data_IF_023188493075
#
_entry.id   IF_023188493075
#
_cell.length_a   1.000
_cell.length_b   1.000
_cell.length_c   1.000
_cell.angle_alpha   90.00
_cell.angle_beta   90.00
_cell.angle_gamma   90.00
#
_symmetry.space_group_name_H-M   'P 1'
#
loop_
_entity.id
_entity.type
_entity.pdbx_description
1 polymer ?
#
# COMPACT_ATOMS: atom_id res chain seq x y z
N UNK A 1 22.48 17.56 -13.10
CA UNK A 1 22.07 16.44 -12.53
C UNK A 1 22.67 15.02 -12.90
N UNK A 2 23.39 14.23 -12.19
CA UNK A 2 23.88 12.98 -12.47
C UNK A 2 23.12 12.23 -12.73
N UNK A 3 23.20 11.41 -13.98
CA UNK A 3 22.57 10.59 -14.62
C UNK A 3 22.00 9.41 -13.78
N UNK A 4 23.20 9.10 -12.86
CA UNK A 4 23.11 7.86 -11.58
C UNK A 4 22.05 8.50 -10.89
N UNK A 5 21.64 9.50 -10.52
CA UNK A 5 20.81 10.19 -9.62
C UNK A 5 19.22 10.25 -10.04
N UNK A 6 19.30 10.81 -11.61
CA UNK A 6 18.18 10.90 -12.27
C UNK A 6 18.11 8.82 -12.04
N UNK A 7 18.35 8.46 -12.30
CA UNK A 7 17.96 7.14 -12.36
C UNK A 7 17.71 6.07 -11.31
N UNK A 8 18.90 6.46 -9.95
CA UNK A 8 17.94 6.20 -8.46
C UNK A 8 16.40 6.36 -8.31
N UNK A 9 16.20 8.01 -8.69
CA UNK A 9 14.65 8.98 -8.15
C UNK A 9 13.81 7.35 -8.84
N UNK A 10 14.10 7.78 -10.20
CA UNK A 10 12.90 6.92 -11.37
C UNK A 10 12.96 6.01 -10.61
N UNK A 11 14.01 4.93 -10.74
CA UNK A 11 13.39 3.17 -10.23
C UNK A 11 12.75 3.37 -8.70
N UNK A 12 13.01 4.46 -7.92
CA UNK A 12 12.76 4.49 -6.12
C UNK A 12 11.12 5.06 -6.42
N UNK A 13 10.68 6.03 -7.39
CA UNK A 13 9.56 6.04 -7.71
C UNK A 13 8.56 5.27 -8.10
N UNK A 14 8.86 4.31 -9.13
CA UNK A 14 8.77 3.14 -9.53
C UNK A 14 8.35 2.28 -8.78
N UNK A 15 9.27 1.75 -7.56
CA UNK A 15 9.08 0.95 -6.51
C UNK A 15 7.73 1.29 -5.69
N UNK A 16 7.88 2.63 -5.61
CA UNK A 16 6.71 2.99 -4.55
C UNK A 16 5.37 2.92 -5.19
N UNK A 17 5.08 3.29 -6.37
CA UNK A 17 4.14 3.43 -7.24
C UNK A 17 3.46 1.83 -7.45
N UNK A 18 4.53 1.02 -7.06
CA UNK A 18 4.20 -0.60 -7.30
C UNK A 18 4.11 -0.74 -5.83
N UNK A 19 4.50 -0.71 -5.23
CA UNK A 19 3.90 -0.75 -3.61
C UNK A 19 2.50 -0.06 -3.45
N UNK A 20 1.97 0.98 -4.14
CA UNK A 20 0.88 1.20 -3.76
C UNK A 20 -0.30 0.99 -4.66
N UNK A 21 0.10 0.34 -5.94
CA UNK A 21 -1.01 -0.32 -6.92
C UNK A 21 -1.14 -2.07 -6.28
N UNK A 22 -0.40 -2.33 -5.36
CA UNK A 22 -0.32 -3.66 -4.64
C UNK A 22 -1.46 -3.56 -3.75
N UNK A 23 -0.75 -2.34 -2.69
CA UNK A 23 -1.85 -2.21 -1.34
C UNK A 23 -3.32 -2.52 -2.34
N UNK A 24 -3.45 -1.26 -2.81
CA UNK A 24 -4.89 -0.76 -3.30
C UNK A 24 -5.53 -2.22 -4.11
N UNK A 25 -4.96 -3.29 -4.93
CA UNK A 25 -5.27 -4.30 -5.21
C UNK A 25 -5.45 -5.35 -4.16
N UNK A 26 -4.67 -5.68 -3.44
CA UNK A 26 -4.92 -6.75 -2.46
C UNK A 26 -5.89 -6.27 -1.45
N UNK A 27 -6.65 -5.33 -1.41
CA UNK A 27 -7.56 -4.34 -0.09
C UNK A 27 -8.72 -4.62 -1.20
N UNK A 28 -8.50 -4.41 -2.33
CA UNK A 28 -9.96 -4.30 -3.13
C UNK A 28 -10.14 -6.34 -3.50
N UNK A 29 -9.58 -6.92 -3.16
CA UNK A 29 -9.30 -8.49 -3.49
C UNK A 29 -10.15 -8.82 -2.21
N UNK A 30 -9.28 -8.50 -0.84
CA UNK A 30 -9.92 -9.24 0.08
C UNK A 30 -11.38 -8.38 0.81
N UNK A 31 -11.71 -6.99 0.47
CA UNK A 31 -12.92 -6.93 0.83
C UNK A 31 -14.17 -7.81 -0.43
N UNK A 32 -13.68 -7.91 -1.92
CA UNK A 32 -14.74 -8.67 -2.29
C UNK A 32 -14.60 -10.23 -1.84
N UNK A 33 -13.50 -10.51 -1.06
CA UNK A 33 -13.46 -11.93 -0.23
C UNK A 33 -13.99 -12.32 0.41
N UNK A 34 -14.48 -11.00 1.64
CA UNK A 34 -15.11 -10.70 2.81
C UNK A 34 -16.58 -10.86 2.50
N UNK A 35 -16.94 -10.16 1.44
CA UNK A 35 -18.02 -9.64 0.97
C UNK A 35 -19.55 -8.77 1.69
N UNK A 36 -20.46 -8.62 1.31
CA UNK A 36 -21.38 -7.99 1.90
C UNK A 36 -21.57 -8.85 3.74
N UNK A 37 -21.86 -7.73 4.48
CA UNK A 37 -21.72 -7.42 5.59
C UNK A 37 -23.55 -6.92 5.84
N UNK A 38 -24.45 -7.81 6.93
CA UNK A 38 -25.35 -6.61 7.09
C UNK A 38 -25.52 -5.65 8.25
N UNK A 39 -24.70 -5.51 8.67
CA UNK A 39 -24.16 -4.12 9.61
C UNK A 39 -22.36 -4.33 10.09
N UNK A 40 -21.72 -3.33 10.32
CA UNK A 40 -20.47 -2.58 10.49
C UNK A 40 -19.84 -3.67 11.64
N UNK A 41 -20.32 -4.33 12.51
CA UNK A 41 -19.72 -4.79 13.29
C UNK A 41 -19.57 -6.46 12.87
N UNK A 42 -20.62 -7.49 12.37
CA UNK A 42 -20.26 -8.31 11.42
C UNK A 42 -19.54 -8.75 10.55
N UNK A 43 -19.37 -6.99 9.92
CA UNK A 43 -17.97 -7.04 8.98
C UNK A 43 -16.71 -6.76 9.57
N UNK A 44 -16.55 -6.51 11.15
CA UNK A 44 -15.50 -6.27 12.15
C UNK A 44 -15.15 -7.69 12.41
N UNK A 45 -16.06 -8.42 12.68
CA UNK A 45 -15.65 -10.18 13.03
C UNK A 45 -15.33 -10.69 11.81
N UNK A 46 -15.30 -10.49 10.65
CA UNK A 46 -15.18 -10.80 8.93
C UNK A 46 -13.27 -10.63 8.94
N UNK A 47 -13.18 -9.23 9.24
CA UNK A 47 -11.60 -8.33 9.26
C UNK A 47 -11.05 -8.99 10.29
N UNK A 48 -11.09 -9.68 11.34
CA UNK A 48 -10.44 -10.11 12.33
C UNK A 48 -9.61 -11.32 11.53
N UNK A 49 -9.83 -12.12 10.49
CA UNK A 49 -8.57 -12.75 10.45
C UNK A 49 -7.26 -12.03 10.13
N UNK A 50 -6.25 -12.92 10.18
CA UNK A 50 -4.74 -12.03 10.66
C UNK A 50 -4.27 -12.07 9.11
N UNK A 51 -5.18 -12.80 7.81
CA UNK A 51 -4.84 -12.61 6.60
C UNK A 51 -5.47 -11.29 6.10
N UNK A 52 -6.27 -10.38 6.89
CA UNK A 52 -6.96 -8.97 6.81
C UNK A 52 -6.10 -7.85 7.35
N UNK A 53 -5.24 -8.62 8.15
CA UNK A 53 -4.36 -7.30 9.40
C UNK A 53 -4.14 -6.11 8.89
N UNK A 54 -3.06 -6.65 7.44
CA UNK A 54 -2.55 -5.24 6.62
C UNK A 54 -3.40 -4.55 5.99
N UNK A 55 -5.09 -4.94 6.07
CA UNK A 55 -5.50 -4.07 5.03
C UNK A 55 -6.75 -3.33 5.70
N UNK A 56 -6.60 -3.59 6.91
CA UNK A 56 -7.94 -3.53 7.75
C UNK A 56 -8.86 -1.72 7.73
N UNK A 57 -7.62 -0.82 8.03
CA UNK A 57 -8.07 0.27 7.74
C UNK A 57 -8.56 0.56 6.27
N UNK A 58 -8.07 0.60 4.89
CA UNK A 58 -8.41 0.35 3.77
C UNK A 58 -9.99 -0.24 3.76
N UNK A 59 -10.17 -1.67 4.19
CA UNK A 59 -10.95 -2.36 4.04
C UNK A 59 -12.38 -1.78 4.78
N UNK A 60 -12.44 -0.63 6.40
CA UNK A 60 -13.73 -0.37 6.75
C UNK A 60 -13.44 1.15 5.87
N UNK A 61 -12.95 1.68 4.93
CA UNK A 61 -13.07 2.82 4.19
C UNK A 61 -13.46 2.20 2.99
N UNK A 62 -13.32 1.08 2.14
CA UNK A 62 -14.65 0.71 1.37
C UNK A 62 -15.67 0.44 2.00
N UNK A 63 -16.02 -0.34 2.91
CA UNK A 63 -17.40 -0.82 3.58
C UNK A 63 -18.45 0.57 3.76
N UNK A 64 -17.28 2.22 4.39
CA UNK A 64 -18.08 3.44 4.08
C UNK A 64 -18.24 3.97 2.74
N UNK A 65 -18.22 3.53 1.54
CA UNK A 65 -17.74 3.85 0.16
C UNK A 65 -17.05 5.08 -0.05
N UNK A 66 -15.82 5.11 0.92
CA UNK A 66 -14.91 5.83 1.07
C UNK A 66 -13.64 5.41 -0.13
N UNK A 67 -12.40 6.49 -0.53
CA UNK A 67 -11.49 6.25 -1.57
C UNK A 67 -10.61 5.50 -0.70
N UNK A 68 -9.60 3.97 -1.05
CA UNK A 68 -8.77 3.85 -0.42
C UNK A 68 -7.27 4.35 -1.18
N UNK A 69 -6.93 5.71 -2.02
CA UNK A 69 -5.73 5.95 -2.17
C UNK A 69 -4.83 6.21 -1.26
N UNK A 70 -4.92 7.16 -0.81
CA UNK A 70 -4.25 8.18 0.33
C UNK A 70 -4.05 7.19 1.94
N UNK A 71 -5.03 6.35 1.61
CA UNK A 71 -4.36 5.23 2.93
C UNK A 71 -3.33 3.97 2.23
N UNK A 72 -3.61 3.78 1.14
CA UNK A 72 -2.36 2.96 0.46
C UNK A 72 -1.20 3.77 0.16
N UNK A 73 -1.49 5.09 0.06
CA UNK A 73 0.04 5.90 0.33
C UNK A 73 0.40 6.14 1.88
N UNK A 74 -0.22 5.79 2.51
CA UNK A 74 0.38 5.88 4.25
C UNK A 74 0.40 4.59 4.25
N UNK A 75 0.43 3.35 3.59
CA UNK A 75 0.44 2.22 3.86
C UNK A 75 2.19 1.58 3.48
N UNK A 76 2.63 2.47 2.17
CA UNK A 76 3.80 2.30 1.74
C UNK A 76 5.08 2.52 2.30
N UNK A 77 5.58 2.19 3.23
CA UNK A 77 6.95 2.56 3.34
C UNK A 77 8.31 2.28 2.73
N UNK A 78 8.85 3.36 2.55
CA UNK A 78 9.80 3.57 1.52
C UNK A 78 10.66 2.51 2.51
N UNK A 79 11.42 2.65 1.53
CA UNK A 79 12.39 0.78 1.38
C UNK A 79 13.44 1.32 2.28
N UNK A 80 14.35 0.46 3.21
CA UNK A 80 14.94 0.83 4.49
C UNK A 80 16.39 0.31 3.22
N UNK A 81 15.85 0.67 2.56
CA UNK A 81 17.51 0.91 1.09
C UNK A 81 18.73 1.59 2.11
N UNK A 82 19.89 1.27 1.29
CA UNK A 82 20.85 2.07 1.46
C UNK A 82 20.59 3.40 0.72
N UNK A 83 20.70 4.49 1.30
CA UNK A 83 21.05 6.10 0.59
C UNK A 83 21.62 5.75 -0.45
N UNK A 84 21.21 6.55 -1.67
CA UNK A 84 22.38 6.85 -2.61
C UNK A 84 23.94 7.32 -2.62
N UNK A 85 24.37 6.83 -2.73
CA UNK A 85 26.09 6.74 -2.45
C UNK A 85 26.73 7.39 -4.34
N UNK A 86 26.92 8.73 -4.45
CA UNK A 86 27.68 8.60 -5.58
C UNK A 86 28.90 7.41 -5.62
N UNK A 87 29.14 7.05 -6.84
CA UNK A 87 30.35 6.46 -7.05
C UNK A 87 32.11 7.29 -6.81
N UNK A 88 32.89 6.78 -5.70
CA UNK A 88 33.70 7.49 -5.25
C UNK A 88 34.44 8.21 -6.52
N UNK A 89 34.81 9.14 -6.86
CA UNK A 89 35.33 10.40 -7.67
C UNK A 89 36.89 10.11 -7.18
N UNK A 90 37.63 9.01 -7.92
CA UNK A 90 39.17 8.61 -7.96
C UNK A 90 40.03 9.51 -8.73
#
# INVERSE_FOLDING_TARGET
MPDEFRAWILDTAARLRGAHARHMAATRAAYAEIGSAPDRRTFAERVRDPRHAAYKGGLFLLLDDRPIDRWAWLAVKPPTGPPFRPAEIG
#
